data_IF_674652076350
#
_entry.id   IF_674652076350
#
_cell.length_a   1.000
_cell.length_b   1.000
_cell.length_c   1.000
_cell.angle_alpha   90.00
_cell.angle_beta   90.00
_cell.angle_gamma   90.00
#
_symmetry.space_group_name_H-M   'P 1'
#
loop_
_entity.id
_entity.type
_entity.pdbx_description
1 polymer ?
#
# COMPACT_ATOMS: atom_id res chain seq x y z
N UNK A 1 -10.93 -7.11 -11.67
CA UNK A 1 -11.06 -6.84 -10.00
C UNK A 1 -12.68 -6.07 -9.68
N UNK A 2 -13.45 -6.63 -8.86
CA UNK A 2 -14.72 -5.94 -8.96
C UNK A 2 -14.84 -4.79 -7.87
N UNK A 3 -13.88 -4.57 -6.71
CA UNK A 3 -14.05 -3.59 -5.88
C UNK A 3 -13.56 -2.16 -6.87
N UNK A 4 -12.42 -2.47 -8.21
CA UNK A 4 -12.05 -1.34 -8.79
C UNK A 4 -13.08 -1.26 -9.47
N UNK A 5 -13.75 -2.05 -10.16
CA UNK A 5 -14.79 -1.68 -11.50
C UNK A 5 -15.79 -0.94 -10.32
N UNK A 6 -16.35 -1.37 -9.12
CA UNK A 6 -17.50 -0.46 -8.84
C UNK A 6 -17.06 0.52 -8.33
N UNK A 7 -15.54 1.00 -7.94
CA UNK A 7 -15.45 1.93 -7.09
C UNK A 7 -14.49 3.12 -7.84
N UNK A 8 -14.40 3.12 -8.74
CA UNK A 8 -13.51 3.37 -10.40
C UNK A 8 -12.48 4.14 -9.00
N UNK A 9 -12.19 5.86 -9.42
CA UNK A 9 -10.61 6.55 -8.97
C UNK A 9 -10.88 6.15 -7.13
N UNK A 10 -12.33 5.89 -6.60
CA UNK A 10 -12.47 6.13 -5.13
C UNK A 10 -11.48 4.76 -4.72
N UNK A 11 -10.86 3.67 -5.53
CA UNK A 11 -10.48 2.92 -4.97
C UNK A 11 -9.03 2.33 -5.78
N UNK A 12 -7.87 2.17 -4.88
CA UNK A 12 -6.65 2.25 -5.52
C UNK A 12 -5.98 1.05 -5.22
N UNK A 13 -5.59 0.24 -5.96
CA UNK A 13 -4.81 -1.15 -5.15
C UNK A 13 -3.13 -0.85 -5.48
N UNK A 14 -2.51 -1.45 -4.34
CA UNK A 14 -0.77 -1.32 -4.39
C UNK A 14 -0.60 -3.11 -4.54
N UNK A 15 -0.13 -3.31 -5.49
CA UNK A 15 0.45 -4.84 -5.76
C UNK A 15 1.73 -4.97 -5.05
N UNK A 16 2.13 -6.49 -4.68
CA UNK A 16 3.39 -6.84 -4.05
C UNK A 16 4.59 -6.38 -4.88
N UNK A 17 4.70 -5.95 -6.36
CA UNK A 17 5.38 -6.01 -7.67
C UNK A 17 5.23 -4.43 -8.08
N UNK A 18 6.10 -3.54 -7.45
CA UNK A 18 5.95 -1.89 -7.99
C UNK A 18 6.59 -1.88 -9.83
N UNK A 19 6.76 -2.56 -10.37
CA UNK A 19 7.61 -2.58 -11.22
C UNK A 19 7.05 -2.35 -12.58
N UNK A 20 7.25 -1.09 -13.11
CA UNK A 20 6.34 -0.60 -14.15
C UNK A 20 5.51 0.09 -13.80
N UNK A 21 5.00 0.38 -12.51
CA UNK A 21 3.82 1.18 -11.80
C UNK A 21 5.08 2.78 -11.65
N UNK A 22 4.28 3.91 -12.84
CA UNK A 22 4.87 5.05 -12.82
C UNK A 22 4.13 6.07 -11.81
N UNK A 23 4.88 6.05 -10.55
CA UNK A 23 4.33 7.05 -9.24
C UNK A 23 5.17 8.43 -9.38
N UNK A 24 4.73 9.05 -8.43
CA UNK A 24 5.63 10.33 -8.16
C UNK A 24 6.86 10.61 -7.87
N UNK A 25 7.33 9.43 -6.98
CA UNK A 25 8.81 9.02 -6.52
C UNK A 25 9.67 8.36 -7.58
N UNK A 26 10.20 9.16 -8.57
CA UNK A 26 11.27 8.73 -9.38
C UNK A 26 12.25 8.17 -8.49
N UNK A 27 12.23 7.00 -7.62
CA UNK A 27 12.98 6.66 -7.09
C UNK A 27 14.28 5.17 -7.35
N UNK A 28 14.75 6.70 -8.23
CA UNK A 28 16.38 5.75 -8.92
C UNK A 28 17.14 5.08 -7.66
N UNK A 29 16.97 5.29 -6.42
CA UNK A 29 17.89 4.94 -5.37
C UNK A 29 17.22 4.28 -4.43
N UNK A 30 15.74 4.04 -4.25
CA UNK A 30 15.11 3.06 -3.12
C UNK A 30 15.42 1.99 -2.96
N UNK A 31 15.29 1.09 -2.37
CA UNK A 31 14.78 -0.43 -1.78
C UNK A 31 13.86 -0.63 -1.93
N UNK A 32 13.10 -1.53 -2.38
CA UNK A 32 11.65 -2.15 -2.79
C UNK A 32 11.13 -1.77 -1.96
N UNK A 33 11.69 -2.31 -0.62
CA UNK A 33 10.72 -1.66 0.64
C UNK A 33 10.49 -0.72 0.78
N UNK A 34 11.27 0.26 0.77
CA UNK A 34 11.52 1.68 0.37
C UNK A 34 10.02 2.55 -0.66
N UNK A 35 10.53 1.57 -1.95
CA UNK A 35 9.74 2.05 -2.43
C UNK A 35 8.13 1.77 -2.04
N UNK A 36 7.76 0.88 -1.59
CA UNK A 36 6.48 0.38 -0.84
C UNK A 36 5.69 1.05 -0.18
N UNK A 37 6.92 1.64 0.62
CA UNK A 37 6.58 2.93 2.11
C UNK A 37 6.10 3.59 1.32
N UNK A 38 6.63 4.44 0.62
CA UNK A 38 6.46 5.66 -0.05
C UNK A 38 5.21 5.66 -0.99
N UNK A 39 5.18 4.71 -1.79
CA UNK A 39 3.84 4.23 -2.37
C UNK A 39 2.26 4.61 -1.41
N UNK A 40 2.81 3.76 -0.30
CA UNK A 40 1.50 3.68 0.60
C UNK A 40 1.48 5.19 0.93
N UNK A 41 2.54 5.78 1.65
CA UNK A 41 2.54 7.12 2.20
C UNK A 41 1.42 7.91 1.51
N UNK A 42 1.95 7.92 -0.13
CA UNK A 42 0.99 8.57 -1.18
C UNK A 42 -0.21 8.59 -1.24
N UNK A 43 -0.86 7.29 -1.43
CA UNK A 43 -1.98 6.53 -1.50
C UNK A 43 -3.04 6.91 -0.72
N UNK A 44 -2.71 7.19 0.63
CA UNK A 44 -3.04 6.96 2.16
C UNK A 44 -3.12 8.34 2.36
N UNK A 45 -2.36 10.11 2.05
CA UNK A 45 -3.03 10.96 2.15
C UNK A 45 -4.20 11.36 0.65
N UNK A 46 -4.36 10.74 0.20
CA UNK A 46 -6.05 10.83 -1.28
C UNK A 46 -6.52 11.23 -0.68
N UNK A 47 -7.29 12.08 -0.34
CA UNK A 47 -8.83 12.29 -0.07
C UNK A 47 -9.33 11.80 -0.57
N UNK A 48 -9.83 11.91 -1.58
CA UNK A 48 -10.71 10.98 -2.77
C UNK A 48 -10.70 9.59 -2.62
N UNK A 49 -9.81 9.10 -2.38
CA UNK A 49 -9.27 7.48 -2.39
C UNK A 49 -10.20 7.13 -0.93
N UNK A 50 -10.88 6.31 -1.05
CA UNK A 50 -11.82 5.93 -0.01
C UNK A 50 -11.73 4.22 0.06
N UNK A 51 -11.16 3.52 -0.69
CA UNK A 51 -11.05 2.01 -0.82
C UNK A 51 -9.53 1.71 -1.21
N UNK A 52 -8.69 1.23 -0.24
CA UNK A 52 -7.35 0.96 -0.10
C UNK A 52 -7.07 -0.75 -0.52
N UNK A 53 -6.93 -1.64 -1.23
CA UNK A 53 -6.36 -2.80 -1.29
C UNK A 53 -4.94 -3.15 -1.49
N UNK A 54 -4.34 -3.56 -0.76
CA UNK A 54 -3.07 -4.47 -0.38
C UNK A 54 -2.68 -5.46 -0.94
N UNK A 55 -1.81 -6.21 -1.61
CA UNK A 55 -1.87 -7.34 -1.84
C UNK A 55 -0.19 -7.25 -1.70
N UNK A 56 -0.18 -8.32 -0.79
CA UNK A 56 1.38 -8.68 -0.32
C UNK A 56 2.29 -7.48 0.06
N UNK A 57 1.61 -6.87 0.79
CA UNK A 57 2.66 -5.09 0.70
C UNK A 57 3.98 -5.46 2.13
N UNK A 58 3.49 -6.30 2.72
CA UNK A 58 4.90 -6.66 3.71
C UNK A 58 6.12 -7.50 3.40
N UNK A 59 5.81 -8.16 2.04
CA UNK A 59 6.59 -9.02 1.43
C UNK A 59 7.66 -8.64 1.52
N UNK A 60 8.19 -7.24 0.99
CA UNK A 60 9.61 -6.65 0.59
C UNK A 60 10.22 -5.54 2.04
N UNK A 61 9.37 -5.70 3.04
CA UNK A 61 9.77 -4.90 4.09
C UNK A 61 10.36 -5.90 5.47
N UNK A 62 11.56 -5.51 5.80
CA UNK A 62 11.82 -5.50 7.32
C UNK A 62 10.76 -5.39 8.49
N UNK A 63 10.87 -6.58 9.74
CA UNK A 63 10.19 -6.27 10.58
C UNK A 63 9.63 -4.54 11.26
N UNK A 64 10.85 -3.87 11.30
CA UNK A 64 10.66 -2.63 11.75
C UNK A 64 9.45 -1.45 11.02
N UNK A 65 10.10 -1.60 9.65
CA UNK A 65 9.29 -1.52 8.28
C UNK A 65 7.68 -1.45 8.27
N UNK A 66 7.14 -3.12 8.24
CA UNK A 66 6.45 -3.84 8.46
C UNK A 66 5.29 -3.09 9.63
N UNK A 67 6.22 -3.61 10.85
CA UNK A 67 5.47 -2.58 12.08
C UNK A 67 5.02 -1.12 11.88
N UNK A 68 6.15 -0.39 11.59
CA UNK A 68 5.17 0.73 11.43
C UNK A 68 4.50 1.42 10.22
N UNK A 69 4.41 0.92 8.88
CA UNK A 69 3.45 0.86 8.38
C UNK A 69 1.78 0.24 8.77
N UNK A 70 2.07 -1.37 9.64
CA UNK A 70 1.06 -1.70 10.00
C UNK A 70 0.06 -0.52 11.16
N UNK A 71 1.11 0.18 12.14
CA UNK A 71 0.29 1.13 12.67
C UNK A 71 -0.15 2.29 11.97
N UNK A 72 0.60 2.92 10.95
CA UNK A 72 -0.41 4.06 9.98
C UNK A 72 -1.19 3.32 9.22
N UNK A 73 -1.30 2.37 9.26
CA UNK A 73 -2.64 1.62 8.37
C UNK A 73 -3.79 1.54 9.41
N UNK A 74 -3.72 1.31 10.23
CA UNK A 74 -4.72 1.20 11.25
C UNK A 74 -5.51 2.43 11.78
N UNK A 75 -4.53 3.66 11.88
CA UNK A 75 -5.38 4.88 12.02
C UNK A 75 -6.04 5.36 10.89
N UNK A 76 -5.25 4.86 9.75
CA UNK A 76 -6.28 5.43 8.56
C UNK A 76 -7.45 4.88 8.17
N UNK A 77 -7.48 3.62 8.81
CA UNK A 77 -8.49 2.81 8.87
C UNK A 77 -9.96 3.23 9.77
N UNK A 78 -9.89 4.29 10.04
CA UNK A 78 -10.77 5.18 11.08
C UNK A 78 -11.34 5.91 9.65
N UNK A 79 -10.76 6.10 8.55
CA UNK A 79 -11.20 6.80 7.72
C UNK A 79 -11.16 6.44 6.62
N UNK A 80 -10.80 5.30 6.30
CA UNK A 80 -10.62 4.84 4.94
C UNK A 80 -10.78 3.09 5.36
N UNK A 81 -11.82 2.14 4.24
CA UNK A 81 -11.60 1.01 4.27
C UNK A 81 -10.31 0.33 3.60
N UNK A 82 -9.86 -0.26 4.37
CA UNK A 82 -8.57 -1.18 4.03
C UNK A 82 -8.73 -2.25 3.93
N UNK A 83 -8.26 -3.65 2.47
CA UNK A 83 -8.84 -4.59 2.59
C UNK A 83 -6.64 -4.85 2.11
N UNK A 84 -6.58 -5.74 3.54
CA UNK A 84 -5.31 -6.57 3.31
C UNK A 84 -5.10 -7.79 3.12
N UNK A 85 -4.31 -8.00 1.61
CA UNK A 85 -3.64 -9.81 1.30
C UNK A 85 -1.70 -9.53 2.59
N UNK A 86 -1.54 -10.64 3.78
CA UNK A 86 -0.75 -10.16 4.03
C UNK A 86 0.24 -11.45 3.35
N UNK A 87 1.91 -11.03 3.37
CA UNK A 87 2.76 -12.21 3.05
C UNK A 87 2.58 -12.73 4.61
N UNK A 88 2.20 -14.00 4.68
CA UNK A 88 2.48 -14.95 6.26
C UNK A 88 3.79 -14.86 6.54
N UNK A 89 4.63 -14.57 7.54
CA UNK A 89 5.93 -14.50 8.03
C UNK A 89 5.45 -15.64 8.84
N UNK A 90 5.96 -17.05 8.77
CA UNK A 90 6.03 -18.26 9.66
C UNK A 90 7.29 -17.14 10.45
N UNK A 91 7.00 -17.04 10.97
CA UNK A 91 8.58 -16.82 12.37
C UNK A 91 9.11 -18.45 12.87
#
# INVERSE_FOLDING_TARGET
>A
MALKQEYGTQCVMLPANLTGLMWLADGKNLSTGQRTVTCLQEILQQDDVKYVLLDEWDANLDSNNASAVDAMLDGIAEHKVIVEVRHIRRD
#
